data_IF_936299292954
#
_entry.id   IF_936299292954
#
_cell.length_a   1.000
_cell.length_b   1.000
_cell.length_c   1.000
_cell.angle_alpha   90.00
_cell.angle_beta   90.00
_cell.angle_gamma   90.00
#
_symmetry.space_group_name_H-M   'P 1'
#
loop_
_entity.id
_entity.type
_entity.pdbx_description
1 polymer ?
#
# COMPACT_ATOMS: atom_id res chain seq x y z
N UNK A 1 -28.39 -4.78 12.46
CA UNK A 1 -26.89 -6.00 12.56
C UNK A 1 -26.10 -5.42 11.75
N UNK A 2 -26.45 -4.67 10.27
CA UNK A 2 -25.22 -4.40 9.57
C UNK A 2 -24.07 -3.45 9.67
N UNK A 3 -24.04 -2.53 10.91
CA UNK A 3 -23.86 -1.40 10.85
C UNK A 3 -22.78 -1.83 12.00
N UNK A 4 -22.51 -2.59 12.72
CA UNK A 4 -21.60 -2.77 13.84
C UNK A 4 -20.64 -3.33 13.59
N UNK A 5 -21.21 -4.32 12.13
CA UNK A 5 -19.88 -5.11 11.18
C UNK A 5 -19.13 -3.86 10.48
N UNK A 6 -19.71 -3.46 10.01
CA UNK A 6 -18.87 -1.83 9.07
C UNK A 6 -17.76 -1.33 10.10
N UNK A 7 -18.41 -1.14 11.40
CA UNK A 7 -17.47 -0.10 12.17
C UNK A 7 -16.52 -0.93 12.55
N UNK A 8 -16.70 -2.49 12.83
CA UNK A 8 -16.11 -3.52 13.71
C UNK A 8 -14.48 -4.18 12.38
N UNK A 9 -14.72 -3.55 10.71
CA UNK A 9 -13.65 -3.99 10.07
C UNK A 9 -12.74 -2.25 9.53
N UNK A 10 -13.28 -1.31 10.57
CA UNK A 10 -12.90 -0.35 10.01
C UNK A 10 -11.71 0.71 11.03
N UNK A 11 -11.34 -0.18 12.49
CA UNK A 11 -10.21 -0.10 13.38
C UNK A 11 -10.33 -1.63 13.61
N UNK A 12 -9.04 -1.47 14.15
CA UNK A 12 -8.05 -2.05 14.71
C UNK A 12 -7.12 -2.35 15.93
N UNK A 13 -7.39 -2.44 16.78
CA UNK A 13 -5.96 -2.74 18.49
C UNK A 13 -4.79 -3.36 17.90
N UNK A 14 -3.98 -2.51 17.79
CA UNK A 14 -2.40 -2.80 17.32
C UNK A 14 -1.51 -2.38 18.50
N UNK A 15 -0.24 -2.73 18.30
CA UNK A 15 1.59 -1.88 18.23
C UNK A 15 1.73 -1.05 16.64
N UNK A 16 1.85 0.04 17.19
CA UNK A 16 2.27 0.59 15.51
C UNK A 16 3.89 1.27 16.12
N UNK A 17 4.66 1.14 14.52
CA UNK A 17 6.03 1.80 14.86
C UNK A 17 5.63 2.67 13.99
N UNK A 18 6.02 4.34 13.82
CA UNK A 18 5.66 5.39 12.86
C UNK A 18 7.20 5.83 13.17
N UNK A 19 7.64 5.74 11.70
CA UNK A 19 9.11 5.57 10.97
C UNK A 19 8.51 6.97 10.07
N UNK A 20 9.65 8.10 10.52
CA UNK A 20 9.56 9.27 9.30
C UNK A 20 10.71 9.42 8.51
N UNK A 21 10.41 9.00 7.07
CA UNK A 21 11.57 8.69 6.29
C UNK A 21 12.04 10.04 5.62
N UNK A 22 13.10 10.27 5.32
CA UNK A 22 13.93 10.87 4.42
C UNK A 22 13.04 11.20 2.75
N UNK A 23 12.77 12.12 2.56
CA UNK A 23 12.11 11.87 0.73
C UNK A 23 13.14 11.54 0.12
N UNK A 24 13.90 12.30 0.00
CA UNK A 24 15.22 12.14 -0.69
C UNK A 24 15.95 10.57 -0.75
N UNK A 25 16.29 10.27 0.01
CA UNK A 25 17.33 9.12 0.49
C UNK A 25 16.60 7.80 0.75
N UNK A 26 15.48 7.78 1.14
CA UNK A 26 14.53 7.14 2.07
C UNK A 26 14.86 6.22 3.11
N UNK A 27 16.02 6.44 3.65
CA UNK A 27 16.49 6.34 5.28
C UNK A 27 15.54 6.68 6.18
N UNK A 28 15.36 6.20 7.49
CA UNK A 28 14.61 6.39 8.78
C UNK A 28 14.92 7.73 9.21
N UNK A 29 15.01 8.54 9.59
CA UNK A 29 15.16 9.90 10.25
C UNK A 29 14.49 9.54 11.86
N UNK A 30 13.32 9.39 12.16
CA UNK A 30 12.83 9.08 13.25
C UNK A 30 11.88 8.32 13.15
N UNK A 31 12.00 6.87 14.67
CA UNK A 31 11.30 6.15 14.43
C UNK A 31 10.71 6.44 16.38
N UNK A 32 9.29 6.21 15.93
CA UNK A 32 8.54 5.86 17.20
C UNK A 32 7.71 4.81 17.57
N UNK A 33 7.55 3.94 18.88
CA UNK A 33 6.95 2.81 19.19
C UNK A 33 5.89 3.96 20.11
N UNK A 34 4.99 3.18 19.39
CA UNK A 34 3.15 3.37 19.86
C UNK A 34 2.40 2.21 20.06
N UNK A 35 2.54 1.86 21.33
CA UNK A 35 2.04 0.32 21.94
C UNK A 35 0.72 0.96 22.71
N UNK A 36 -0.40 -0.38 22.57
CA UNK A 36 -1.80 -0.09 23.01
C UNK A 36 -2.47 1.33 22.16
N UNK A 37 -2.66 1.40 20.92
CA UNK A 37 -2.72 2.00 20.04
C UNK A 37 -3.89 1.54 19.11
N UNK A 38 -5.27 2.32 18.98
CA UNK A 38 -6.38 1.94 17.95
C UNK A 38 -5.88 2.74 16.49
N UNK A 39 -5.68 1.65 15.37
CA UNK A 39 -5.70 2.31 14.54
C UNK A 39 -7.17 2.18 13.57
N UNK A 40 -7.84 3.46 13.04
CA UNK A 40 -8.99 4.05 12.47
C UNK A 40 -8.46 4.51 10.94
N UNK A 41 -9.61 3.64 10.15
CA UNK A 41 -9.54 3.96 8.75
C UNK A 41 -10.79 5.57 8.95
N UNK A 42 -10.34 6.77 8.39
CA UNK A 42 -11.42 7.92 8.49
C UNK A 42 -11.60 8.56 7.24
N UNK A 43 -12.48 9.62 6.80
CA UNK A 43 -12.63 10.07 5.66
C UNK A 43 -12.86 11.81 5.99
N UNK A 44 -12.16 12.82 5.51
CA UNK A 44 -12.29 14.04 5.96
C UNK A 44 -13.22 14.69 5.19
N UNK A 45 -13.29 15.81 5.47
CA UNK A 45 -14.92 16.63 4.77
C UNK A 45 -14.43 16.88 3.47
N UNK A 46 -13.19 16.60 2.84
CA UNK A 46 -12.42 16.53 1.64
C UNK A 46 -13.27 15.53 0.87
N UNK A 47 -13.42 14.34 1.94
CA UNK A 47 -13.66 12.90 1.12
C UNK A 47 -12.39 12.48 0.70
N UNK A 48 -11.02 12.48 1.83
CA UNK A 48 -10.17 12.13 1.39
C UNK A 48 -9.67 11.37 2.44
N UNK A 49 -8.93 9.97 2.46
CA UNK A 49 -8.75 8.78 2.83
C UNK A 49 -7.81 9.45 3.59
N UNK A 50 -8.01 9.28 5.39
CA UNK A 50 -6.81 9.34 6.64
C UNK A 50 -6.59 8.18 7.34
N UNK A 51 -6.16 7.71 7.91
CA UNK A 51 -5.58 7.05 8.76
C UNK A 51 -5.43 7.48 10.17
N UNK A 52 -6.24 7.15 11.31
CA UNK A 52 -6.21 8.20 12.45
C UNK A 52 -5.26 7.20 13.42
N UNK A 53 -4.08 7.23 14.34
CA UNK A 53 -3.30 6.39 15.31
C UNK A 53 -3.98 6.69 16.56
N UNK A 54 -4.97 6.53 16.96
CA UNK A 54 -4.75 7.22 18.60
C UNK A 54 -4.73 5.74 19.78
N UNK A 55 -3.66 6.46 20.78
CA UNK A 55 -3.61 6.11 21.97
C UNK A 55 -3.36 6.93 22.85
N UNK A 56 -3.09 6.43 24.31
CA UNK A 56 -3.45 7.40 25.43
C UNK A 56 -2.18 8.13 25.52
N UNK A 57 -1.02 8.42 24.77
CA UNK A 57 -0.11 9.14 24.84
C UNK A 57 0.36 9.32 23.74
N UNK A 58 -0.43 9.26 22.41
CA UNK A 58 0.15 9.76 21.19
C UNK A 58 -1.11 9.52 20.24
N UNK A 59 -1.50 10.62 19.65
CA UNK A 59 -2.03 11.00 18.82
C UNK A 59 -1.83 11.26 17.07
N UNK A 60 -1.94 10.26 15.60
CA UNK A 60 -1.26 10.87 14.79
C UNK A 60 -2.71 10.58 13.47
N UNK A 61 -2.41 11.49 12.45
CA UNK A 61 -3.44 11.73 11.98
C UNK A 61 -2.77 11.65 10.57
N UNK A 62 -2.78 10.47 9.47
CA UNK A 62 -2.02 10.48 8.87
C UNK A 62 -2.59 10.38 7.18
N UNK A 63 -1.93 10.96 6.16
CA UNK A 63 -2.86 11.31 4.94
C UNK A 63 -2.55 9.26 4.38
N UNK A 64 -3.42 9.00 4.04
CA UNK A 64 -3.39 7.45 2.80
C UNK A 64 -3.46 7.80 1.88
N UNK A 65 -2.75 8.67 1.28
CA UNK A 65 -3.09 8.95 -0.40
C UNK A 65 -1.80 8.50 -1.18
N UNK A 66 -2.10 6.97 -2.04
CA UNK A 66 -1.03 6.29 -2.51
C UNK A 66 -0.38 5.50 -1.20
N UNK A 67 -0.90 5.39 -0.46
CA UNK A 67 -0.36 4.40 0.34
C UNK A 67 -0.08 2.75 -0.29
N UNK A 68 1.05 2.30 0.33
CA UNK A 68 1.70 0.85 -0.36
C UNK A 68 1.60 0.07 0.82
N UNK A 69 0.46 -0.93 0.39
CA UNK A 69 0.46 -1.89 1.62
C UNK A 69 1.66 -3.50 1.11
N UNK A 70 2.23 -3.67 2.32
CA UNK A 70 2.75 -4.51 2.49
C UNK A 70 2.14 -5.77 3.28
N UNK A 71 1.76 -6.91 2.63
CA UNK A 71 1.21 -7.62 3.59
C UNK A 71 1.94 -9.13 3.77
N UNK A 72 3.31 -9.14 3.59
CA UNK A 72 4.01 -10.61 3.70
C UNK A 72 3.70 -10.86 5.37
N UNK A 73 3.40 -10.33 6.33
CA UNK A 73 3.22 -11.03 7.59
C UNK A 73 1.72 -10.43 8.00
N UNK A 74 1.06 -10.49 7.52
CA UNK A 74 -0.29 -10.19 7.98
C UNK A 74 -0.93 -11.38 8.37
N UNK A 75 -0.64 -12.92 8.35
CA UNK A 75 -1.03 -13.76 8.94
C UNK A 75 -0.69 -13.87 10.64
N UNK A 76 0.83 -13.07 10.57
CA UNK A 76 1.37 -13.25 11.86
C UNK A 76 0.28 -11.73 12.51
N UNK A 77 -0.30 -11.20 12.18
CA UNK A 77 -0.64 -10.07 12.70
C UNK A 77 0.32 -8.73 12.76
N UNK A 78 1.03 -8.63 11.76
CA UNK A 78 1.91 -7.77 11.17
C UNK A 78 1.78 -7.17 9.81
N UNK A 79 2.00 -5.87 9.59
CA UNK A 79 1.86 -5.61 8.25
C UNK A 79 2.50 -4.15 8.56
N UNK A 80 3.08 -3.68 7.37
CA UNK A 80 4.02 -2.95 6.78
C UNK A 80 2.79 -1.86 6.13
N UNK A 81 2.50 -0.19 6.31
CA UNK A 81 1.99 0.71 4.79
C UNK A 81 2.97 1.78 4.97
N UNK A 82 3.05 1.84 3.96
CA UNK A 82 4.18 3.45 3.63
C UNK A 82 3.51 3.95 2.87
N UNK A 83 3.45 5.72 3.23
CA UNK A 83 2.58 6.66 2.97
C UNK A 83 3.87 7.54 2.51
N UNK A 84 3.49 7.58 1.18
CA UNK A 84 4.70 8.33 0.89
C UNK A 84 4.34 9.43 0.13
N UNK A 85 2.84 10.11 0.19
CA UNK A 85 2.66 11.36 0.53
C UNK A 85 3.01 12.28 2.14
N UNK A 86 3.17 11.24 2.94
CA UNK A 86 3.76 11.54 4.29
C UNK A 86 5.55 11.87 4.18
N UNK A 87 5.98 11.24 3.61
CA UNK A 87 7.33 10.36 3.77
C UNK A 87 7.30 9.80 4.95
N UNK A 88 6.43 8.70 5.29
CA UNK A 88 6.25 7.93 6.86
C UNK A 88 5.88 6.73 6.31
N UNK A 89 5.93 5.90 7.14
CA UNK A 89 6.36 4.32 7.44
C UNK A 89 5.36 3.84 8.84
N UNK A 90 4.53 3.05 8.40
CA UNK A 90 3.82 2.81 9.84
C UNK A 90 3.81 1.06 9.33
N UNK A 91 4.38 0.92 10.46
CA UNK A 91 4.57 -1.02 11.14
C UNK A 91 3.46 -1.35 12.30
N UNK A 92 2.81 -1.91 12.12
CA UNK A 92 1.60 -2.68 12.56
C UNK A 92 2.32 -3.89 13.17
N UNK A 93 1.75 -4.15 14.73
CA UNK A 93 2.18 -5.45 15.37
C UNK A 93 1.30 -5.64 16.31
N UNK A 94 1.00 -7.09 16.25
CA UNK A 94 0.13 -7.41 17.52
C UNK A 94 -1.55 -6.88 17.06
N UNK A 95 -1.83 -7.38 15.75
CA UNK A 95 -2.86 -6.78 15.80
C UNK A 95 -3.31 -8.42 15.12
N UNK A 96 -4.69 -8.54 15.84
CA UNK A 96 -5.99 -9.59 15.51
C UNK A 96 -5.96 -9.80 14.08
N UNK A 97 -5.48 -11.09 13.48
CA UNK A 97 -5.56 -11.33 12.17
C UNK A 97 -6.96 -11.29 11.50
N UNK A 98 -7.88 -11.81 11.89
CA UNK A 98 -9.46 -11.52 11.28
C UNK A 98 -9.48 -9.95 11.25
N UNK A 99 -9.93 -9.29 11.82
CA UNK A 99 -9.72 -7.51 12.14
C UNK A 99 -8.53 -7.21 11.46
N UNK A 100 -7.13 -7.58 11.48
CA UNK A 100 -6.58 -6.94 10.28
C UNK A 100 -6.90 -7.48 8.92
N UNK A 101 -7.19 -8.60 8.93
CA UNK A 101 -7.40 -9.20 7.44
C UNK A 101 -8.62 -8.15 6.49
N UNK A 102 -9.39 -7.64 7.45
CA UNK A 102 -10.66 -6.99 7.35
C UNK A 102 -10.43 -5.20 6.76
N UNK A 103 -9.60 -5.16 7.85
CA UNK A 103 -9.01 -3.92 7.45
C UNK A 103 -7.87 -3.50 6.83
N UNK A 104 -7.11 -4.51 6.44
CA UNK A 104 -6.36 -4.14 5.13
C UNK A 104 -7.16 -4.45 3.61
N UNK A 105 -8.48 -5.62 3.44
CA UNK A 105 -9.70 -5.72 2.48
C UNK A 105 -9.85 -4.09 2.09
N UNK A 106 -10.81 -3.60 3.28
CA UNK A 106 -11.31 -2.35 3.17
C UNK A 106 -10.45 -0.95 2.56
N UNK A 107 -9.35 -1.03 3.60
CA UNK A 107 -8.13 -0.08 2.99
C UNK A 107 -7.70 -0.34 1.63
N UNK A 108 -7.56 -1.45 1.30
CA UNK A 108 -7.54 -1.50 -0.25
C UNK A 108 -8.63 -1.54 -1.45
N UNK A 109 -9.79 -1.81 -0.67
CA UNK A 109 -10.86 -0.99 -1.82
C UNK A 109 -11.25 0.33 -2.06
N UNK A 110 -11.01 0.92 -0.64
CA UNK A 110 -11.28 2.33 -0.51
C UNK A 110 -10.14 3.46 -1.22
N UNK A 111 -8.69 2.72 -1.29
CA UNK A 111 -7.98 3.28 -1.84
C UNK A 111 -7.84 3.10 -3.45
N UNK A 112 -8.61 2.30 -3.96
CA UNK A 112 -8.98 1.65 -5.46
C UNK A 112 -9.92 2.78 -5.96
N UNK A 113 -11.06 3.04 -4.84
CA UNK A 113 -12.54 3.67 -5.28
C UNK A 113 -11.59 5.53 -5.00
N UNK A 114 -11.41 5.97 -4.53
CA UNK A 114 -10.22 7.01 -4.34
C UNK A 114 -9.29 7.06 -5.26
N UNK A 115 -8.76 7.01 -5.90
CA UNK A 115 -7.78 6.62 -7.14
C UNK A 115 -8.74 6.44 -8.77
N UNK A 116 -9.93 5.86 -8.34
CA UNK A 116 -11.13 5.83 -9.49
C UNK A 116 -11.87 7.10 -9.65
N UNK A 117 -11.79 7.72 -8.39
CA UNK A 117 -13.31 9.16 -8.28
C UNK A 117 -11.86 10.03 -8.58
N UNK A 118 -10.84 10.40 -8.22
CA UNK A 118 -10.04 11.21 -8.61
C UNK A 118 -9.78 11.77 -9.94
N UNK A 119 -9.57 10.47 -10.85
CA UNK A 119 -9.22 10.01 -12.24
C UNK A 119 -10.61 10.42 -12.85
N UNK A 120 -12.07 10.33 -12.58
CA UNK A 120 -13.41 11.03 -13.28
C UNK A 120 -13.09 12.46 -13.04
N UNK A 121 -13.26 12.63 -11.74
CA UNK A 121 -13.44 13.82 -11.20
C UNK A 121 -12.58 15.29 -10.99
N UNK A 122 -11.49 14.91 -11.67
CA UNK A 122 -10.65 16.32 -11.99
C UNK A 122 -11.34 17.59 -12.36
N UNK A 123 -11.97 17.53 -12.88
CA UNK A 123 -12.74 19.26 -13.72
C UNK A 123 -13.59 19.26 -12.57
N UNK A 124 -14.23 18.51 -12.17
CA UNK A 124 -15.73 18.66 -11.11
C UNK A 124 -15.26 19.22 -9.81
N UNK A 125 -14.19 18.79 -9.43
CA UNK A 125 -13.95 18.94 -7.65
C UNK A 125 -13.27 20.10 -7.69
N UNK A 126 -12.87 21.00 -8.55
CA UNK A 126 -11.73 22.52 -8.22
C UNK A 126 -13.13 23.19 -8.78
N UNK A 127 -14.32 22.83 -9.24
CA UNK A 127 -15.28 24.01 -9.02
C UNK A 127 -16.05 23.92 -8.05
N UNK A 128 -16.31 22.46 -7.14
CA UNK A 128 -17.03 22.63 -5.64
C UNK A 128 -15.81 22.88 -4.37
N UNK A 129 -15.03 22.65 -4.77
CA UNK A 129 -13.75 23.12 -3.27
C UNK A 129 -13.76 24.98 -3.73
N UNK A 130 -14.14 25.71 -4.74
CA UNK A 130 -14.12 26.93 -4.12
C UNK A 130 -15.82 27.26 -4.07
N UNK A 131 -16.52 26.40 -3.70
CA UNK A 131 -17.93 26.75 -3.27
C UNK A 131 -18.51 26.01 -2.30
N UNK A 132 -17.70 25.39 -1.22
CA UNK A 132 -17.60 25.33 -0.20
C UNK A 132 -17.53 26.19 0.97
N UNK A 133 -18.20 27.09 1.75
CA UNK A 133 -17.83 28.00 2.84
C UNK A 133 -17.61 27.10 4.13
N UNK A 134 -16.55 27.38 4.56
CA UNK A 134 -16.00 26.71 5.96
C UNK A 134 -16.92 26.92 7.15
N UNK A 135 -17.86 25.44 7.37
CA UNK A 135 -18.67 25.35 8.51
C UNK A 135 -17.68 24.09 9.40
N UNK A 136 -16.89 24.35 10.48
CA UNK A 136 -16.53 23.42 11.26
C UNK A 136 -17.58 22.27 11.69
N UNK A 137 -17.87 20.73 10.72
CA UNK A 137 -18.91 20.16 11.48
C UNK A 137 -18.19 18.70 11.48
N UNK A 138 -18.27 17.97 12.42
CA UNK A 138 -17.76 16.83 13.05
C UNK A 138 -17.19 15.59 12.44
N UNK A 139 -16.45 15.28 12.40
CA UNK A 139 -15.68 13.93 11.73
C UNK A 139 -16.98 12.84 11.31
N UNK A 140 -17.01 12.47 10.12
CA UNK A 140 -18.45 11.65 9.86
C UNK A 140 -17.91 9.81 10.14
N UNK A 141 -18.64 9.23 10.50
CA UNK A 141 -18.54 8.13 10.62
C UNK A 141 -18.67 7.29 9.01
N UNK A 142 -17.66 6.22 8.43
CA UNK A 142 -17.53 5.67 7.20
C UNK A 142 -18.99 5.95 5.99
N UNK A 143 -19.46 6.17 5.12
CA UNK A 143 -20.37 5.79 4.29
C UNK A 143 -20.49 3.95 3.58
N UNK A 144 -21.43 3.58 4.06
CA UNK A 144 -21.65 2.31 3.61
C UNK A 144 -21.19 2.08 2.52
N UNK A 145 -20.51 0.80 2.31
CA UNK A 145 -19.76 0.47 0.36
C UNK A 145 -21.23 0.39 -0.63
N UNK A 146 -21.23 1.05 -1.22
CA UNK A 146 -22.09 1.19 -2.37
C UNK A 146 -22.39 0.23 -3.26
N UNK A 147 -23.37 -0.52 -4.17
CA UNK A 147 -23.23 -1.08 -5.42
C UNK A 147 -22.31 -0.46 -6.04
N UNK A 148 -22.00 0.77 -6.24
CA UNK A 148 -21.31 1.52 -7.71
C UNK A 148 -20.45 1.67 -7.82
N UNK A 149 -20.07 1.37 -5.64
CA UNK A 149 -18.46 0.92 -5.62
C UNK A 149 -17.84 0.21 -6.08
N UNK A 150 -18.28 -1.61 -5.73
CA UNK A 150 -18.44 -2.72 -5.95
C UNK A 150 -18.38 -3.26 -7.56
N UNK A 151 -19.26 -1.99 -8.67
CA UNK A 151 -18.90 -2.74 -9.77
C UNK A 151 -17.94 -1.63 -10.44
N UNK A 152 -17.36 -1.09 -9.97
CA UNK A 152 -16.33 -0.08 -10.30
C UNK A 152 -14.82 -0.75 -10.09
N UNK A 153 -14.68 -1.64 -9.22
CA UNK A 153 -13.80 -2.78 -8.93
C UNK A 153 -13.48 -3.68 -9.46
N UNK A 154 -15.03 -4.43 -9.87
CA UNK A 154 -14.90 -5.28 -11.03
C UNK A 154 -14.68 -4.79 -12.67
N UNK A 155 -14.94 -3.45 -12.70
CA UNK A 155 -14.60 -3.39 -13.94
C UNK A 155 -13.13 -3.07 -13.98
N UNK A 156 -12.98 -2.38 -13.11
CA UNK A 156 -10.89 -2.80 -12.98
C UNK A 156 -10.12 -3.97 -13.18
N UNK A 157 -10.94 -4.99 -12.51
CA UNK A 157 -10.23 -6.24 -12.40
C UNK A 157 -10.32 -6.75 -13.52
N UNK A 158 -11.23 -6.38 -14.85
CA UNK A 158 -11.65 -7.07 -15.48
C UNK A 158 -10.65 -6.69 -16.69
N UNK A 159 -10.34 -5.01 -16.62
CA UNK A 159 -9.59 -4.46 -17.28
C UNK A 159 -8.31 -4.37 -17.19
N UNK A 160 -7.96 -4.85 -16.03
CA UNK A 160 -6.40 -5.52 -15.15
C UNK A 160 -6.45 -6.88 -16.17
N UNK A 161 -7.18 -8.02 -15.89
CA UNK A 161 -7.05 -8.88 -16.83
C UNK A 161 -7.05 -9.05 -18.09
N UNK A 162 -7.67 -8.29 -18.33
CA UNK A 162 -7.44 -8.37 -20.39
C UNK A 162 -6.19 -7.38 -20.91
N UNK A 163 -5.86 -6.65 -19.64
CA UNK A 163 -4.32 -6.01 -20.33
C UNK A 163 -3.14 -7.35 -19.57
N UNK A 164 -3.63 -7.88 -19.10
CA UNK A 164 -2.34 -9.23 -18.70
C UNK A 164 -2.88 -10.13 -19.85
N UNK A 165 -4.23 -10.74 -20.19
CA UNK A 165 -4.49 -11.76 -21.45
C UNK A 165 -3.40 -11.02 -22.72
N UNK A 166 -3.56 -9.81 -23.09
CA UNK A 166 -2.75 -9.04 -24.26
C UNK A 166 -1.43 -9.02 -23.77
N UNK A 167 -0.91 -9.04 -22.79
CA UNK A 167 0.91 -9.32 -22.38
C UNK A 167 1.19 -10.56 -23.09
N UNK A 168 0.23 -11.79 -22.58
CA UNK A 168 0.57 -12.93 -22.56
C UNK A 168 0.29 -13.80 -24.36
N UNK A 169 -0.21 -13.48 -24.96
CA UNK A 169 -0.71 -13.11 -26.87
C UNK A 169 0.02 -13.17 -27.40
N UNK A 170 1.48 -12.29 -27.39
CA UNK A 170 2.59 -11.73 -28.23
C UNK A 170 3.59 -13.33 -28.40
N UNK A 171 3.39 -14.28 -27.93
CA UNK A 171 4.54 -15.20 -28.49
C UNK A 171 3.58 -16.81 -28.69
N UNK A 172 3.19 -16.77 -29.67
CA UNK A 172 2.89 -17.79 -30.35
C UNK A 172 2.09 -17.34 -32.05
N UNK A 173 3.69 -17.55 -32.65
CA UNK A 173 3.73 -17.78 -34.19
C UNK A 173 5.15 -18.53 -34.46
N UNK A 174 4.99 -19.95 -35.16
CA UNK A 174 6.45 -20.34 -34.89
C UNK A 174 7.13 -20.20 -36.20
N UNK A 175 8.67 -20.36 -36.23
CA UNK A 175 9.19 -20.91 -37.33
C UNK A 175 10.87 -20.86 -36.77
N UNK A 176 11.06 -22.31 -37.29
CA UNK A 176 12.11 -23.08 -37.21
C UNK A 176 13.87 -22.85 -36.17
N UNK A 177 14.68 -23.66 -35.57
CA UNK A 177 15.48 -23.49 -34.73
C UNK A 177 16.88 -23.79 -35.71
N UNK A 178 17.48 -22.53 -36.24
CA UNK A 178 18.64 -22.99 -37.09
C UNK A 178 19.86 -22.31 -35.99
N UNK A 179 20.57 -23.88 -35.89
CA UNK A 179 21.48 -23.84 -35.03
C UNK A 179 22.76 -23.41 -35.98
N UNK A 180 22.92 -22.18 -34.98
CA UNK A 180 24.71 -21.70 -35.30
C UNK A 180 25.36 -22.08 -34.17
N UNK A 181 26.37 -23.03 -34.87
CA UNK A 181 27.79 -23.46 -34.14
C UNK A 181 28.81 -22.17 -34.45
N UNK A 182 28.69 -21.96 -32.46
CA UNK A 182 30.22 -20.63 -32.22
C UNK A 182 31.24 -21.52 -31.87
N UNK A 183 32.10 -21.91 -32.80
CA UNK A 183 33.34 -23.10 -32.49
C UNK A 183 34.32 -22.16 -31.13
N UNK A 184 34.15 -22.85 -30.56
CA UNK A 184 35.80 -22.35 -29.37
C UNK A 184 36.72 -22.39 -29.63
N UNK A 185 37.53 -21.77 -29.47
CA UNK A 185 38.83 -22.04 -28.91
C UNK A 185 38.81 -22.69 -27.74
N UNK A 186 40.08 -23.25 -27.52
CA UNK A 186 40.73 -24.31 -26.53
C UNK A 186 41.56 -23.26 -26.17
N UNK A 187 41.73 -23.44 -24.68
CA UNK A 187 43.84 -23.70 -24.46
C UNK A 187 42.92 -23.88 -23.02
N UNK A 188 44.24 -24.76 -22.25
CA UNK A 188 43.99 -25.65 -20.88
C UNK A 188 44.52 -24.86 -19.71
N UNK A 189 44.12 -25.56 -18.63
CA UNK A 189 44.60 -24.98 -16.97
C UNK A 189 46.55 -25.33 -16.86
N UNK A 190 46.87 -24.43 -15.88
CA UNK A 190 47.75 -25.32 -14.53
C UNK A 190 47.34 -23.87 -13.48
N UNK A 191 47.09 -24.14 -12.33
CA UNK A 191 47.71 -24.75 -11.09
C UNK A 191 49.08 -23.89 -10.06
N UNK A 192 48.55 -24.12 -9.19
CA UNK A 192 49.75 -23.87 -8.11
C UNK A 192 50.51 -22.49 -7.72
N UNK A 193 51.16 -21.39 -6.34
CA UNK A 193 50.80 -21.98 -5.32
C UNK A 193 50.75 -21.31 -4.61
N UNK A 194 51.35 -21.35 -3.06
CA UNK A 194 51.12 -20.92 -1.67
C UNK A 194 52.48 -19.47 -2.14
N UNK A 195 51.63 -17.94 -1.58
CA UNK A 195 53.20 -17.86 -0.70
C UNK A 195 52.40 -16.42 0.72
N UNK A 196 53.39 -17.15 1.88
CA UNK A 196 53.53 -16.61 3.07
C UNK A 196 53.57 -15.12 2.80
N UNK A 197 53.51 -13.88 3.67
CA UNK A 197 54.27 -13.43 4.16
C UNK A 197 53.67 -11.84 5.10
N UNK A 198 53.16 -11.18 6.17
CA UNK A 198 53.79 -11.07 7.18
C UNK A 198 54.74 -9.47 7.05
N UNK A 199 54.41 -8.63 8.11
CA UNK A 199 55.76 -7.63 8.61
C UNK A 199 56.01 -6.59 7.93
N UNK A 200 55.28 -5.28 7.96
CA UNK A 200 56.28 -4.09 8.83
C UNK A 200 55.27 -2.70 8.86
#
# INVERSE_FOLDING_TARGET
>A
DSEEAVAAGCSVACTATLERLDPRLGSVQHSRRITGCQLTLQRDSHGELRLRLAAKTHSANLSAKGVVIFKKFWREGKCTLRLPSESAQLLLSNCPVDRLADFLKLLFVKQQCAASRQQRAAPLRQLQQHRQPALPQAETDISPVSAADLAAVRARQAAAAAAAAAAGSAASTATTPQRLQRKRPAVAPAASAAATAAML
#
